data_IF_429430132508
#
_entry.id   IF_429430132508
#
_cell.length_a   1.000
_cell.length_b   1.000
_cell.length_c   1.000
_cell.angle_alpha   90.00
_cell.angle_beta   90.00
_cell.angle_gamma   90.00
#
_symmetry.space_group_name_H-M   'P 1'
#
loop_
_entity.id
_entity.type
_entity.pdbx_description
1 polymer ?
#
# COMPACT_ATOMS: atom_id res chain seq x y z
N UNK A 1 -40.84 -13.55 26.05
CA UNK A 1 -39.81 -14.62 26.85
C UNK A 1 -38.98 -13.82 27.98
N UNK A 2 -38.34 -12.45 27.34
CA UNK A 2 -37.44 -11.53 27.90
C UNK A 2 -38.02 -10.70 29.40
N UNK A 3 -39.24 -10.40 29.30
CA UNK A 3 -39.93 -9.38 30.05
C UNK A 3 -40.54 -10.10 31.69
N UNK A 4 -39.40 -11.62 31.79
CA UNK A 4 -39.58 -12.67 32.98
C UNK A 4 -37.80 -12.31 33.35
N UNK A 5 -37.08 -11.90 32.46
CA UNK A 5 -35.86 -11.63 33.17
C UNK A 5 -35.66 -10.15 33.67
N UNK A 6 -34.35 -10.26 35.07
CA UNK A 6 -34.03 -8.91 35.53
C UNK A 6 -33.39 -8.16 34.55
N UNK A 7 -33.22 -6.99 34.90
CA UNK A 7 -32.68 -6.18 33.73
C UNK A 7 -31.42 -6.29 33.86
N UNK A 8 -30.29 -7.02 34.99
CA UNK A 8 -28.92 -7.06 34.76
C UNK A 8 -28.52 -8.21 33.63
N UNK A 9 -29.62 -9.56 33.73
CA UNK A 9 -29.55 -10.60 33.19
C UNK A 9 -30.13 -10.51 31.35
N UNK A 10 -30.77 -9.09 31.46
CA UNK A 10 -30.80 -8.47 30.05
C UNK A 10 -29.73 -7.85 29.53
N UNK A 11 -29.07 -6.68 30.28
CA UNK A 11 -27.63 -6.29 30.27
C UNK A 11 -26.75 -7.00 29.60
N UNK A 12 -26.43 -8.62 30.45
CA UNK A 12 -25.42 -9.64 30.29
C UNK A 12 -25.82 -9.87 28.84
N UNK A 13 -27.36 -9.96 28.56
CA UNK A 13 -27.74 -10.47 26.80
C UNK A 13 -27.44 -9.56 26.34
N UNK A 14 -27.61 -8.59 25.94
CA UNK A 14 -27.56 -7.61 25.40
C UNK A 14 -25.77 -7.22 25.17
N UNK A 15 -24.70 -7.02 26.08
CA UNK A 15 -23.57 -6.86 25.77
C UNK A 15 -23.18 -8.29 24.70
N UNK A 16 -23.29 -9.27 24.69
CA UNK A 16 -23.41 -10.75 23.55
C UNK A 16 -23.75 -10.68 22.33
N UNK A 17 -24.39 -8.94 21.78
CA UNK A 17 -25.40 -9.13 20.72
C UNK A 17 -23.85 -8.68 19.82
N UNK A 18 -23.61 -9.61 18.27
CA UNK A 18 -22.37 -9.31 17.82
C UNK A 18 -22.22 -8.11 16.54
N UNK A 19 -23.89 -7.92 16.39
CA UNK A 19 -23.70 -6.53 15.78
C UNK A 19 -24.83 -5.21 15.86
N UNK A 20 -24.04 -4.16 15.71
CA UNK A 20 -24.86 -3.09 16.04
C UNK A 20 -26.77 -3.44 15.53
N UNK A 21 -26.27 -4.03 14.32
CA UNK A 21 -28.30 -3.65 13.60
C UNK A 21 -28.64 -5.28 14.61
N UNK A 22 -28.59 -5.82 14.93
CA UNK A 22 -29.46 -6.85 15.74
C UNK A 22 -29.90 -6.01 17.06
N UNK A 23 -28.51 -5.38 17.70
CA UNK A 23 -28.59 -4.50 18.73
C UNK A 23 -30.18 -3.86 18.49
N UNK A 24 -30.52 -2.58 17.49
CA UNK A 24 -31.57 -2.50 17.42
C UNK A 24 -32.59 -2.51 16.96
N UNK A 25 -32.29 -3.76 16.27
CA UNK A 25 -33.95 -5.12 16.62
C UNK A 25 -33.85 -5.19 17.71
N UNK A 26 -33.13 -5.87 18.70
CA UNK A 26 -33.62 -5.79 20.17
C UNK A 26 -34.30 -5.14 20.86
N UNK A 27 -33.76 -3.81 20.52
CA UNK A 27 -34.08 -2.36 21.80
C UNK A 27 -35.60 -2.14 20.80
N UNK A 28 -35.91 -2.27 19.69
CA UNK A 28 -37.17 -2.12 19.33
C UNK A 28 -38.13 -3.26 19.87
N UNK A 29 -38.20 -4.53 20.04
CA UNK A 29 -38.94 -5.52 20.69
C UNK A 29 -39.18 -5.37 21.27
N UNK A 30 -38.58 -5.08 22.49
CA UNK A 30 -39.42 -4.70 23.61
C UNK A 30 -38.73 -3.27 24.68
N UNK A 31 -39.86 -2.87 25.66
CA UNK A 31 -39.94 -1.92 26.21
C UNK A 31 -38.99 -2.01 27.50
N UNK A 32 -38.85 -3.27 28.12
CA UNK A 32 -37.89 -4.20 29.09
C UNK A 32 -36.46 -3.91 28.65
N UNK A 33 -36.29 -4.61 27.35
CA UNK A 33 -35.17 -4.49 26.70
C UNK A 33 -34.55 -3.17 26.31
N UNK A 34 -35.44 -2.13 25.95
CA UNK A 34 -34.98 -1.03 25.75
C UNK A 34 -34.67 -0.05 27.99
N UNK A 35 -35.19 -0.23 27.90
CA UNK A 35 -35.13 0.05 29.55
C UNK A 35 -33.63 -0.40 30.28
N UNK A 36 -33.60 -1.77 30.19
CA UNK A 36 -31.91 -2.38 30.50
C UNK A 36 -31.17 -1.48 29.65
N UNK A 37 -30.97 -1.12 28.34
CA UNK A 37 -30.43 -0.49 27.91
C UNK A 37 -29.59 0.79 28.13
N UNK A 38 -30.92 1.57 28.32
CA UNK A 38 -31.20 3.13 28.69
C UNK A 38 -30.60 3.36 30.16
N UNK A 39 -30.40 1.90 30.98
CA UNK A 39 -29.32 2.05 32.31
C UNK A 39 -27.93 1.97 31.77
N UNK A 40 -27.19 1.42 31.07
CA UNK A 40 -25.76 1.31 30.56
C UNK A 40 -25.71 1.61 29.27
N UNK A 41 -25.83 2.38 28.77
CA UNK A 41 -26.21 2.11 26.92
C UNK A 41 -24.71 2.16 26.63
N UNK A 42 -23.58 2.87 27.00
CA UNK A 42 -22.07 3.47 26.45
C UNK A 42 -21.67 1.70 26.71
N UNK A 43 -21.77 1.15 28.21
CA UNK A 43 -21.19 -0.39 28.26
C UNK A 43 -21.74 -1.67 27.07
N UNK A 44 -23.06 -1.13 26.59
CA UNK A 44 -23.52 -2.23 25.79
C UNK A 44 -22.74 -1.61 24.15
N UNK A 45 -23.10 -0.50 24.19
CA UNK A 45 -22.57 0.13 22.53
C UNK A 45 -21.47 -0.13 22.47
N UNK A 46 -20.37 -0.13 23.47
CA UNK A 46 -18.74 -0.86 23.06
C UNK A 46 -18.64 -1.53 23.07
N UNK A 47 -19.46 -3.03 23.92
CA UNK A 47 -19.55 -4.01 23.99
C UNK A 47 -19.79 -4.80 22.67
N UNK A 48 -20.81 -4.19 22.05
CA UNK A 48 -21.22 -4.88 21.23
C UNK A 48 -20.50 -4.43 19.52
N UNK A 49 -20.19 -2.93 19.78
CA UNK A 49 -19.13 -2.39 18.29
C UNK A 49 -17.23 -3.36 18.53
N UNK A 50 -17.14 -4.11 20.37
CA UNK A 50 -16.25 -4.81 20.02
C UNK A 50 -16.92 -6.23 20.09
N UNK A 51 -17.31 -6.72 19.98
CA UNK A 51 -17.99 -7.89 19.23
C UNK A 51 -17.94 -7.70 17.71
N UNK A 52 -18.53 -6.70 17.23
CA UNK A 52 -18.50 -6.49 15.67
C UNK A 52 -16.91 -6.29 15.08
N UNK A 53 -15.80 -6.07 15.85
CA UNK A 53 -14.81 -5.89 15.22
C UNK A 53 -13.45 -6.51 16.68
N UNK A 54 -13.22 -7.44 16.90
CA UNK A 54 -12.85 -8.37 17.60
C UNK A 54 -11.55 -8.00 17.81
N UNK A 55 -10.46 -7.83 16.72
CA UNK A 55 -9.32 -7.93 16.69
C UNK A 55 -8.50 -6.50 16.00
N UNK A 56 -9.65 -5.51 15.29
CA UNK A 56 -9.20 -3.97 15.39
C UNK A 56 -9.71 -3.04 16.34
N UNK A 57 -10.56 -3.61 17.35
CA UNK A 57 -10.75 -2.73 18.02
C UNK A 57 -10.36 -1.81 18.95
N UNK A 58 -9.20 -1.87 19.14
CA UNK A 58 -8.03 -0.94 19.71
C UNK A 58 -7.57 0.09 18.83
N UNK A 59 -7.78 -0.27 17.53
CA UNK A 59 -7.31 0.69 16.49
C UNK A 59 -8.78 1.22 16.42
N UNK A 60 -10.17 0.74 16.27
CA UNK A 60 -10.99 1.56 16.08
C UNK A 60 -11.71 2.38 16.95
N UNK A 61 -11.68 2.10 18.35
CA UNK A 61 -12.10 2.77 19.42
C UNK A 61 -11.13 3.97 19.69
N UNK A 62 -9.59 4.27 19.69
CA UNK A 62 -8.63 4.83 19.68
C UNK A 62 -9.00 5.76 18.48
N UNK A 63 -9.69 5.66 17.26
CA UNK A 63 -9.88 6.60 16.35
C UNK A 63 -11.07 7.52 16.31
N UNK A 64 -12.35 6.27 17.07
CA UNK A 64 -13.39 7.12 17.34
C UNK A 64 -13.28 8.27 18.43
N UNK A 65 -12.58 7.68 19.24
CA UNK A 65 -12.34 8.56 20.29
C UNK A 65 -11.94 9.85 19.99
N UNK A 66 -10.48 9.54 19.09
CA UNK A 66 -9.88 11.21 18.84
C UNK A 66 -11.47 11.67 17.84
N UNK A 67 -11.44 11.16 16.66
CA UNK A 67 -12.83 12.18 16.17
C UNK A 67 -13.82 12.59 16.96
N UNK A 68 -14.42 12.49 18.14
CA UNK A 68 -15.22 12.95 19.04
C UNK A 68 -14.78 13.83 20.17
N UNK A 69 -13.59 13.52 20.44
CA UNK A 69 -12.82 14.26 21.50
C UNK A 69 -12.18 15.13 21.25
N UNK A 70 -11.51 15.04 20.11
CA UNK A 70 -9.87 15.30 19.68
C UNK A 70 -8.65 14.90 20.25
N UNK A 71 -9.14 14.03 21.69
CA UNK A 71 -8.11 13.67 22.23
C UNK A 71 -6.98 12.91 21.37
N UNK A 72 -5.70 12.53 21.85
CA UNK A 72 -4.80 11.18 20.74
C UNK A 72 -4.53 10.37 22.32
N UNK A 73 -5.27 9.00 22.39
CA UNK A 73 -4.87 8.35 23.29
C UNK A 73 -3.43 7.90 23.06
N UNK A 74 -3.03 7.47 24.41
CA UNK A 74 -1.23 7.28 24.32
C UNK A 74 -1.23 5.87 23.67
N UNK A 75 -1.95 4.76 23.68
CA UNK A 75 -1.68 3.53 23.32
C UNK A 75 -2.64 3.26 22.84
N UNK A 76 -3.12 2.08 21.72
CA UNK A 76 -4.40 1.26 22.13
C UNK A 76 -4.60 -0.06 23.07
N UNK A 77 -3.26 -0.09 24.31
CA UNK A 77 -3.97 -0.40 25.71
C UNK A 77 -4.83 0.45 26.43
N UNK A 78 -4.59 1.80 26.24
CA UNK A 78 -5.44 2.79 26.86
C UNK A 78 -6.96 2.66 26.09
N UNK A 79 -6.90 2.41 24.90
CA UNK A 79 -7.61 2.36 23.91
C UNK A 79 -9.14 1.66 24.49
N UNK A 80 -8.66 0.24 24.77
CA UNK A 80 -9.62 -0.86 25.20
C UNK A 80 -10.28 -0.16 26.67
N UNK A 81 -10.27 0.89 27.18
CA UNK A 81 -10.64 1.39 28.46
C UNK A 81 -11.86 2.02 28.20
N UNK A 82 -12.17 2.25 27.09
CA UNK A 82 -12.59 3.59 26.23
C UNK A 82 -14.03 3.49 26.34
N UNK A 83 -14.98 3.99 26.83
CA UNK A 83 -16.73 3.60 26.39
C UNK A 83 -16.97 4.68 25.45
N UNK A 84 -17.94 3.82 24.63
CA UNK A 84 -18.71 4.92 23.28
C UNK A 84 -19.73 4.91 24.13
N UNK A 85 -20.48 6.50 23.45
CA UNK A 85 -21.21 7.30 23.46
C UNK A 85 -22.06 6.93 21.68
N UNK A 86 -23.32 7.83 22.20
CA UNK A 86 -24.31 7.54 20.96
C UNK A 86 -23.84 8.38 19.60
N UNK A 87 -23.08 8.89 20.31
CA UNK A 87 -22.03 10.27 19.27
C UNK A 87 -20.93 9.38 18.57
N UNK A 88 -19.83 8.94 19.44
CA UNK A 88 -18.97 7.70 19.11
C UNK A 88 -19.62 6.35 18.07
N UNK A 89 -20.66 6.33 17.81
CA UNK A 89 -21.75 4.92 17.45
C UNK A 89 -21.79 5.78 16.06
N UNK A 90 -22.51 6.65 15.86
CA UNK A 90 -22.61 7.85 14.14
C UNK A 90 -20.95 8.16 13.79
N UNK A 91 -20.25 8.60 14.43
CA UNK A 91 -18.87 8.27 14.14
C UNK A 91 -18.47 7.07 13.12
N UNK A 92 -18.51 5.84 14.04
CA UNK A 92 -18.17 4.60 13.26
C UNK A 92 -19.19 4.00 12.26
N UNK A 93 -20.37 4.34 12.15
CA UNK A 93 -21.38 4.08 11.16
C UNK A 93 -21.12 4.99 9.98
N UNK A 94 -20.78 6.66 9.98
CA UNK A 94 -19.89 7.04 9.06
C UNK A 94 -18.60 6.51 8.84
N UNK A 95 -17.98 5.79 9.04
CA UNK A 95 -16.17 5.58 8.84
C UNK A 95 -16.22 3.80 8.36
N UNK A 96 -17.13 3.01 9.00
CA UNK A 96 -17.30 1.32 8.23
C UNK A 96 -17.44 1.18 7.25
N UNK A 97 -18.00 2.00 6.12
CA UNK A 97 -18.61 1.64 4.99
C UNK A 97 -17.54 2.05 4.00
N UNK A 98 -16.26 3.07 4.68
CA UNK A 98 -14.88 3.27 3.74
C UNK A 98 -14.01 2.34 4.35
N UNK A 99 -14.25 1.30 5.26
CA UNK A 99 -12.98 1.05 5.65
C UNK A 99 -13.16 -0.61 4.86
N UNK A 100 -14.63 -0.80 4.49
CA UNK A 100 -15.26 -1.91 4.26
C UNK A 100 -14.45 -1.71 2.41
N UNK A 101 -15.03 -0.62 1.91
CA UNK A 101 -14.28 0.20 0.07
C UNK A 101 -12.89 -0.27 0.32
N UNK A 102 -12.68 0.07 0.99
CA UNK A 102 -11.00 -0.05 0.88
C UNK A 102 -10.33 -1.74 1.14
N UNK A 103 -10.82 -2.29 1.94
CA UNK A 103 -10.38 -3.65 2.32
C UNK A 103 -10.67 -4.48 0.90
N UNK A 104 -12.09 -4.12 0.37
CA UNK A 104 -12.61 -4.59 -1.10
C UNK A 104 -11.64 -4.63 -2.11
N UNK A 105 -11.04 -3.33 -2.47
CA UNK A 105 -9.76 -2.50 -3.05
C UNK A 105 -8.77 -2.97 -2.96
N UNK A 106 -8.38 -3.75 -1.43
CA UNK A 106 -7.21 -4.80 -1.05
C UNK A 106 -6.98 -5.79 -1.29
N UNK A 107 -8.46 -6.41 -1.49
CA UNK A 107 -8.59 -7.98 -2.29
C UNK A 107 -8.85 -8.49 -3.77
N UNK A 108 -9.33 -7.32 -4.21
CA UNK A 108 -9.47 -7.10 -5.41
C UNK A 108 -7.70 -7.02 -6.02
N UNK A 109 -6.98 -6.41 -5.69
CA UNK A 109 -5.62 -5.88 -5.52
C UNK A 109 -4.86 -6.66 -5.67
N UNK A 110 -4.74 -7.70 -4.42
CA UNK A 110 -3.61 -8.35 -3.82
C UNK A 110 -4.47 -10.02 -3.99
N UNK A 111 -5.47 -10.66 -4.05
CA UNK A 111 -6.12 -11.91 -4.15
C UNK A 111 -6.74 -12.23 -5.43
N UNK A 112 -6.56 -13.87 -5.92
CA UNK A 112 -7.55 -14.17 -7.26
C UNK A 112 -8.65 -15.08 -6.94
N UNK A 113 -9.54 -14.55 -6.75
CA UNK A 113 -10.57 -15.39 -6.60
C UNK A 113 -10.88 -15.90 -5.25
N UNK A 114 -10.08 -15.77 -4.25
CA UNK A 114 -10.05 -16.25 -2.82
C UNK A 114 -10.73 -14.51 -1.75
N UNK A 115 -11.24 -14.85 -1.17
CA UNK A 115 -12.18 -13.52 0.24
C UNK A 115 -10.40 -13.95 1.24
N UNK A 116 -10.28 -12.85 1.38
CA UNK A 116 -9.98 -12.35 2.52
C UNK A 116 -10.36 -13.18 3.62
N UNK A 117 -9.11 -13.85 4.43
CA UNK A 117 -9.85 -14.65 5.91
C UNK A 117 -10.03 -13.66 6.32
N UNK A 118 -10.74 -14.32 8.16
CA UNK A 118 -11.39 -13.15 8.99
C UNK A 118 -9.79 -12.49 8.97
N UNK A 119 -8.89 -13.17 9.60
CA UNK A 119 -7.46 -12.57 10.30
C UNK A 119 -6.88 -11.71 9.43
N UNK A 120 -6.85 -11.76 8.25
CA UNK A 120 -6.46 -11.16 7.05
C UNK A 120 -7.64 -9.46 6.56
N UNK A 121 -8.47 -10.11 6.64
CA UNK A 121 -9.63 -8.55 6.82
C UNK A 121 -9.14 -7.76 7.59
N UNK A 122 -9.07 -8.40 9.32
CA UNK A 122 -8.88 -7.50 10.62
C UNK A 122 -7.46 -7.06 10.21
N UNK A 123 -7.01 -7.58 9.79
CA UNK A 123 -4.97 -6.76 9.99
C UNK A 123 -5.01 -5.75 8.62
N UNK A 124 -6.03 -5.74 7.33
CA UNK A 124 -6.42 -4.53 6.81
C UNK A 124 -6.81 -3.40 7.41
N UNK A 125 -7.89 -3.62 7.70
CA UNK A 125 -9.17 -2.96 8.48
C UNK A 125 -8.31 -1.70 9.65
N UNK A 126 -7.72 -3.10 10.54
CA UNK A 126 -6.83 -2.47 11.65
C UNK A 126 -5.95 -1.53 10.83
N UNK A 127 -4.82 -1.95 9.99
CA UNK A 127 -4.25 -0.85 9.23
C UNK A 127 -4.60 0.19 8.74
N UNK A 128 -5.44 0.20 8.18
CA UNK A 128 -6.20 1.57 7.92
C UNK A 128 -6.95 2.09 8.90
N UNK A 129 -7.27 2.11 10.10
CA UNK A 129 -8.27 2.95 11.47
C UNK A 129 -7.18 3.45 11.69
N UNK A 130 -5.46 2.74 11.70
CA UNK A 130 -4.22 3.59 12.51
C UNK A 130 -3.92 4.56 11.12
N UNK A 131 -3.70 4.13 10.17
CA UNK A 131 -3.55 5.23 8.98
C UNK A 131 -4.13 6.49 9.33
N UNK A 132 -5.86 5.91 8.89
CA UNK A 132 -6.75 6.97 8.76
C UNK A 132 -6.60 8.19 10.53
N UNK A 133 -6.28 7.37 11.84
CA UNK A 133 -5.80 7.86 12.91
C UNK A 133 -4.60 9.13 12.59
N UNK A 134 -3.45 8.48 11.93
CA UNK A 134 -2.27 9.11 11.59
C UNK A 134 -2.18 10.43 10.58
N UNK A 135 -3.30 10.41 9.48
CA UNK A 135 -3.60 11.23 8.30
C UNK A 135 -4.50 12.69 9.44
N UNK A 136 -5.25 12.14 10.56
CA UNK A 136 -6.44 12.93 11.14
C UNK A 136 -5.51 13.54 12.48
N UNK A 137 -4.65 13.33 12.88
CA UNK A 137 -4.00 13.60 13.70
C UNK A 137 -2.25 14.85 12.88
N UNK A 138 -1.67 14.43 11.80
CA UNK A 138 -0.48 14.74 11.27
C UNK A 138 -0.30 14.95 9.85
N UNK A 139 -1.83 14.88 9.03
CA UNK A 139 -1.75 14.91 7.85
C UNK A 139 -2.00 16.70 7.27
N UNK A 140 -3.09 17.39 7.64
CA UNK A 140 -3.32 18.72 7.56
C UNK A 140 -1.41 19.22 7.59
N UNK A 141 -1.06 19.60 9.28
CA UNK A 141 0.19 20.28 9.16
C UNK A 141 1.45 20.08 8.40
N UNK A 142 1.29 18.56 7.84
CA UNK A 142 2.32 18.49 7.12
C UNK A 142 2.52 18.27 5.82
N UNK A 143 0.87 18.76 5.42
CA UNK A 143 0.39 19.20 3.91
C UNK A 143 1.15 20.58 3.71
N UNK A 144 0.80 21.56 5.13
CA UNK A 144 0.84 22.96 4.80
C UNK A 144 1.99 23.17 4.97
N UNK A 145 2.93 22.07 5.92
CA UNK A 145 3.98 22.60 5.36
C UNK A 145 4.91 22.25 4.45
N UNK A 146 4.45 20.92 3.63
CA UNK A 146 4.89 20.68 1.91
C UNK A 146 4.87 21.61 1.18
N UNK A 147 3.39 22.69 1.27
CA UNK A 147 2.95 24.03 0.33
C UNK A 147 3.85 25.05 0.57
N UNK A 148 3.86 25.50 2.30
CA UNK A 148 4.82 26.75 2.03
C UNK A 148 6.19 26.26 1.68
N UNK A 149 6.65 25.05 1.80
CA UNK A 149 8.35 24.76 1.10
C UNK A 149 8.23 25.60 -0.61
N UNK A 150 7.14 25.01 -0.92
CA UNK A 150 7.04 25.67 -2.43
C UNK A 150 6.97 26.47 -2.66
N UNK A 151 6.18 27.72 -1.64
CA UNK A 151 6.21 29.37 -1.55
C UNK A 151 7.48 29.91 -1.63
N UNK A 152 8.48 29.06 -0.65
CA UNK A 152 10.08 29.15 -0.49
C UNK A 152 10.95 29.42 -1.46
N UNK A 153 10.49 28.43 -2.26
CA UNK A 153 11.80 27.39 -2.99
C UNK A 153 11.74 28.21 -4.58
N UNK A 154 10.21 28.61 -5.15
CA UNK A 154 9.96 29.70 -6.33
C UNK A 154 10.64 30.83 -5.73
N UNK A 155 11.10 31.25 -4.59
CA UNK A 155 11.55 33.11 -4.89
C UNK A 155 13.05 32.98 -4.78
N UNK A 156 13.94 32.06 -4.71
CA UNK A 156 15.64 32.01 -4.42
C UNK A 156 16.03 31.28 -5.10
N UNK A 157 16.77 31.33 -6.59
CA UNK A 157 18.07 30.71 -6.86
C UNK A 157 19.87 30.74 -5.40
N UNK A 158 19.50 29.95 -4.61
CA UNK A 158 20.67 30.44 -3.93
C UNK A 158 20.59 29.18 -3.18
N UNK A 159 21.87 28.45 -3.27
CA UNK A 159 22.97 27.80 -2.26
C UNK A 159 22.40 27.74 -1.02
N UNK A 160 21.38 26.54 -0.61
CA UNK A 160 21.16 26.46 0.86
C UNK A 160 21.82 25.53 1.64
N UNK A 161 22.90 25.72 2.72
CA UNK A 161 23.42 25.35 3.77
C UNK A 161 22.09 24.20 4.20
N UNK A 162 22.18 22.84 4.23
CA UNK A 162 21.35 22.22 4.61
C UNK A 162 21.22 22.53 6.18
N UNK A 163 20.77 23.32 6.99
CA UNK A 163 19.99 23.19 8.38
C UNK A 163 19.37 22.06 8.83
N UNK A 164 20.24 21.37 9.64
CA UNK A 164 19.50 19.79 10.07
C UNK A 164 17.89 20.09 10.53
N UNK A 165 17.80 20.94 11.26
CA UNK A 165 16.43 21.20 11.42
C UNK A 165 14.99 21.61 10.70
N UNK A 166 15.22 21.55 9.46
CA UNK A 166 14.89 21.75 8.15
C UNK A 166 14.61 20.39 7.21
N UNK A 167 15.35 19.62 7.88
CA UNK A 167 15.45 18.13 7.04
C UNK A 167 14.36 17.46 7.39
N UNK A 168 13.74 17.46 8.72
CA UNK A 168 12.77 16.91 8.85
C UNK A 168 11.21 17.53 9.25
N UNK A 169 9.92 17.22 8.72
CA UNK A 169 8.69 18.01 8.70
C UNK A 169 8.03 18.50 10.06
N UNK A 170 7.73 18.91 10.30
CA UNK A 170 6.56 19.28 11.36
C UNK A 170 6.31 18.02 12.13
N UNK A 171 6.64 18.04 13.38
CA UNK A 171 5.65 16.91 14.33
C UNK A 171 6.56 15.66 14.34
N UNK A 172 7.59 15.68 13.54
CA UNK A 172 8.45 14.61 13.52
C UNK A 172 8.45 13.47 14.99
N UNK A 173 8.96 14.31 16.00
CA UNK A 173 9.00 13.52 17.24
C UNK A 173 8.05 12.44 17.41
N UNK A 174 6.42 13.27 17.36
CA UNK A 174 5.37 13.23 17.76
C UNK A 174 4.90 12.10 16.85
N UNK A 175 5.34 12.12 15.36
CA UNK A 175 4.74 11.14 14.15
C UNK A 175 5.74 9.70 14.28
N UNK A 176 6.89 9.93 14.75
CA UNK A 176 8.06 8.97 15.27
C UNK A 176 7.16 8.55 16.64
N UNK A 177 6.69 8.88 17.36
CA UNK A 177 6.60 8.16 18.89
C UNK A 177 5.11 7.43 18.43
N UNK A 178 4.20 8.33 17.81
CA UNK A 178 2.70 7.52 17.36
C UNK A 178 3.41 6.24 16.85
N UNK A 179 4.37 6.28 15.69
CA UNK A 179 4.57 4.83 14.46
C UNK A 179 5.67 3.66 15.49
N UNK A 180 6.21 4.22 16.57
CA UNK A 180 7.01 3.79 17.75
C UNK A 180 6.22 2.86 18.33
N UNK A 181 4.68 2.83 18.63
CA UNK A 181 3.76 1.69 19.07
C UNK A 181 3.56 0.45 18.63
N UNK A 182 4.10 0.66 17.42
CA UNK A 182 3.26 -0.69 16.32
C UNK A 182 4.98 -1.35 15.93
N UNK A 183 5.96 -1.21 16.99
CA UNK A 183 7.55 -1.65 16.54
C UNK A 183 7.32 -2.75 16.45
N UNK A 184 6.66 -3.99 16.83
CA UNK A 184 6.38 -5.41 16.66
C UNK A 184 6.20 -4.97 15.03
N UNK A 185 6.96 -6.00 14.22
CA UNK A 185 7.45 -5.95 13.03
C UNK A 185 6.28 -6.19 12.18
N UNK A 186 5.24 -7.24 12.42
CA UNK A 186 4.37 -7.50 12.24
C UNK A 186 3.09 -6.07 11.88
N UNK A 187 2.70 -5.33 12.98
CA UNK A 187 2.11 -4.34 13.08
C UNK A 187 2.53 -3.15 12.33
N UNK A 188 3.90 -2.49 12.36
CA UNK A 188 4.20 -1.91 11.45
C UNK A 188 4.34 -2.25 10.15
N UNK A 189 4.75 -3.33 9.87
CA UNK A 189 4.73 -4.11 8.50
C UNK A 189 2.70 -3.35 7.83
N UNK A 190 2.08 -3.79 8.16
CA UNK A 190 1.11 -3.81 7.99
C UNK A 190 0.15 -2.70 8.09
N UNK A 191 0.91 -1.61 8.60
CA UNK A 191 0.64 0.03 8.34
C UNK A 191 1.19 0.15 7.15
N UNK A 192 3.00 -0.11 6.78
CA UNK A 192 3.46 0.16 5.98
C UNK A 192 3.15 0.33 4.43
N UNK A 193 2.24 -1.47 3.98
CA UNK A 193 1.84 -2.12 3.33
C UNK A 193 0.44 -1.01 2.72
N UNK A 194 -0.49 -1.25 3.49
CA UNK A 194 -1.46 -0.44 3.58
C UNK A 194 -1.48 1.25 3.27
N UNK A 195 -0.11 2.10 3.36
CA UNK A 195 -0.27 3.39 3.22
C UNK A 195 0.77 3.40 1.94
N UNK A 196 1.76 2.28 1.34
CA UNK A 196 1.89 2.08 -0.07
C UNK A 196 0.50 1.67 -1.08
N UNK A 197 -0.42 0.55 -0.24
CA UNK A 197 -1.40 0.26 -1.34
C UNK A 197 -2.31 1.59 -1.14
N UNK A 198 -2.74 2.47 -0.28
CA UNK A 198 -3.43 3.82 -0.85
C UNK A 198 -2.75 4.67 -1.90
N UNK A 199 -1.65 4.67 -1.23
CA UNK A 199 -0.65 5.53 -2.20
C UNK A 199 -0.79 5.07 -3.89
N UNK A 200 -0.29 3.81 -4.19
CA UNK A 200 -0.58 3.38 -5.45
C UNK A 200 -1.67 3.51 -6.02
N UNK A 201 -2.78 3.75 -5.15
CA UNK A 201 -4.25 3.95 -5.91
C UNK A 201 -4.23 4.89 -5.93
N UNK A 202 -3.94 5.76 -5.29
CA UNK A 202 -4.34 7.24 -5.15
C UNK A 202 -3.22 7.87 -7.01
N UNK A 203 -2.03 7.10 -6.98
CA UNK A 203 -1.38 7.32 -8.12
C UNK A 203 -2.11 6.61 -9.56
N UNK A 204 -2.61 5.87 -9.36
CA UNK A 204 -2.85 4.83 -10.21
C UNK A 204 -4.63 5.76 -10.89
N UNK A 205 -5.52 6.29 -9.75
CA UNK A 205 -6.39 7.14 -10.40
C UNK A 205 -6.27 8.39 -10.94
N UNK A 206 -5.10 8.83 -10.38
CA UNK A 206 -4.48 9.87 -11.36
C UNK A 206 -3.95 10.06 -12.28
N UNK A 207 -3.67 9.07 -12.74
CA UNK A 207 -2.62 8.57 -13.89
C UNK A 207 -4.15 8.27 -14.78
N UNK A 208 -5.30 7.77 -14.75
CA UNK A 208 -6.34 7.34 -15.53
C UNK A 208 -7.21 8.16 -15.84
N UNK A 209 -7.12 9.22 -15.16
CA UNK A 209 -7.62 10.42 -15.04
C UNK A 209 -7.48 11.48 -16.64
N UNK A 210 -6.21 10.87 -16.95
CA UNK A 210 -5.88 11.35 -18.39
C UNK A 210 -5.20 12.87 -18.31
N UNK A 211 -5.02 13.06 -17.08
CA UNK A 211 -4.35 14.38 -16.78
C UNK A 211 -3.17 14.73 -16.77
N UNK A 212 -2.45 13.63 -16.56
CA UNK A 212 -0.73 13.54 -16.53
C UNK A 212 -0.05 12.22 -17.31
N UNK A 213 0.34 12.34 -17.91
CA UNK A 213 1.11 11.26 -18.74
C UNK A 213 1.28 10.34 -17.60
N UNK A 214 1.46 8.77 -18.29
CA UNK A 214 1.72 8.28 -17.42
C UNK A 214 2.58 7.91 -16.41
N UNK A 215 2.59 7.88 -15.05
CA UNK A 215 3.56 8.11 -13.83
C UNK A 215 4.86 8.89 -14.16
N UNK A 216 4.60 10.02 -14.72
CA UNK A 216 5.17 11.64 -13.99
C UNK A 216 5.44 11.63 -12.70
N UNK A 217 6.58 12.15 -12.36
CA UNK A 217 7.18 12.51 -11.12
C UNK A 217 5.96 13.19 -10.14
N UNK A 218 5.23 14.55 -10.90
CA UNK A 218 4.10 15.06 -10.73
C UNK A 218 3.07 14.24 -9.90
N UNK A 219 2.88 13.16 -10.51
CA UNK A 219 1.51 12.68 -10.15
C UNK A 219 1.88 11.27 -8.53
N UNK A 220 3.07 11.19 -9.00
CA UNK A 220 3.75 10.92 -7.05
C UNK A 220 3.23 11.82 -6.25
N UNK A 221 3.92 13.11 -6.31
CA UNK A 221 4.26 14.65 -5.87
C UNK A 221 2.62 14.47 -5.19
N UNK A 222 1.52 14.60 -6.18
CA UNK A 222 -0.17 14.80 -5.76
C UNK A 222 -0.66 13.83 -5.03
N UNK A 223 -0.14 12.80 -5.39
CA UNK A 223 -0.38 11.34 -4.11
C UNK A 223 0.01 11.47 -2.90
N UNK A 224 0.78 11.94 -2.88
CA UNK A 224 1.91 12.11 -1.95
C UNK A 224 1.15 13.33 -1.09
N UNK A 225 0.76 14.47 -1.76
CA UNK A 225 -0.35 15.41 -0.81
C UNK A 225 -1.62 14.83 -0.53
N UNK A 226 -2.27 13.45 -1.32
CA UNK A 226 -3.63 13.47 -1.18
C UNK A 226 -3.10 12.58 0.26
N UNK A 227 -2.46 11.48 -0.13
CA UNK A 227 -2.14 10.72 1.21
C UNK A 227 -2.23 11.22 2.86
N UNK A 228 -1.89 12.94 2.99
CA UNK A 228 -1.87 13.81 3.99
C UNK A 228 -3.20 14.28 3.75
N UNK A 229 -4.40 13.35 3.51
CA UNK A 229 -5.88 13.98 3.48
C UNK A 229 -6.11 12.64 4.42
N UNK A 230 -7.71 12.75 5.25
CA UNK A 230 -8.23 11.69 5.02
C UNK A 230 -8.55 10.98 4.65
N UNK A 231 -8.95 9.60 4.78
CA UNK A 231 -9.46 8.51 4.05
C UNK A 231 -10.75 8.92 3.26
N UNK A 232 -11.55 9.45 4.23
CA UNK A 232 -12.93 9.55 3.16
C UNK A 232 -12.89 10.82 2.36
N UNK A 233 -11.85 11.75 1.96
CA UNK A 233 -11.45 12.76 1.72
C UNK A 233 -10.84 12.65 0.27
N UNK A 234 -9.93 11.25 0.25
CA UNK A 234 -9.33 10.81 -0.31
C UNK A 234 -10.78 9.92 -1.24
N UNK A 235 -11.37 9.38 -0.18
CA UNK A 235 -12.46 8.58 -1.77
C UNK A 235 -13.25 9.88 -2.52
N UNK A 236 -13.59 10.93 -1.57
CA UNK A 236 -14.42 11.62 -2.17
C UNK A 236 -13.87 12.97 -3.11
N UNK A 237 -12.65 13.08 -3.47
CA UNK A 237 -11.82 13.57 -4.20
C UNK A 237 -11.48 12.64 -5.23
N UNK A 238 -11.39 11.11 -5.33
CA UNK A 238 -11.22 10.05 -5.64
C UNK A 238 -12.18 10.41 -6.88
N UNK A 239 -13.37 10.26 -6.64
CA UNK A 239 -14.99 10.01 -6.77
C UNK A 239 -15.04 11.09 -7.55
N UNK A 240 -14.68 12.72 -7.30
CA UNK A 240 -14.81 13.94 -7.72
C UNK A 240 -14.25 14.47 -8.93
N UNK A 241 -13.30 13.78 -9.10
CA UNK A 241 -11.89 13.63 -10.00
C UNK A 241 -12.77 13.17 -11.36
N UNK A 242 -13.63 12.54 -11.19
CA UNK A 242 -14.39 11.75 -12.29
C UNK A 242 -15.33 12.90 -12.95
N UNK A 243 -15.43 14.03 -12.78
CA UNK A 243 -16.43 15.35 -13.22
C UNK A 243 -15.48 16.51 -12.88
N UNK A 244 -14.58 16.55 -12.19
CA UNK A 244 -13.88 17.95 -12.57
C UNK A 244 -12.57 18.07 -12.95
N UNK A 245 -11.98 19.42 -13.54
CA UNK A 245 -11.03 19.63 -15.04
C UNK A 245 -10.41 20.57 -13.58
N UNK A 246 -9.77 20.58 -12.75
CA UNK A 246 -9.08 21.54 -11.95
C UNK A 246 -7.49 20.92 -11.86
N UNK A 247 -6.28 21.28 -12.69
CA UNK A 247 -4.95 21.41 -12.79
C UNK A 247 -4.56 21.38 -11.13
N UNK A 248 -3.72 20.84 -10.69
CA UNK A 248 -3.18 20.74 -9.67
C UNK A 248 -1.87 20.71 -10.05
N UNK A 249 -1.21 22.19 -9.99
CA UNK A 249 0.37 21.82 -10.73
C UNK A 249 1.26 21.51 -9.44
N UNK A 250 1.94 20.66 -9.11
CA UNK A 250 3.08 20.79 -8.02
C UNK A 250 4.47 19.97 -8.61
N UNK A 251 5.18 20.47 -7.63
CA UNK A 251 6.81 20.70 -8.58
C UNK A 251 7.22 20.49 -6.78
N UNK A 252 7.80 19.14 -6.77
CA UNK A 252 8.96 18.35 -5.34
C UNK A 252 10.07 18.11 -6.08
N UNK A 253 10.90 18.84 -5.84
CA UNK A 253 12.27 18.74 -5.95
C UNK A 253 12.95 18.73 -4.33
N UNK A 254 12.30 18.30 -3.22
CA UNK A 254 12.66 18.81 -2.48
C UNK A 254 12.24 18.19 -1.17
N UNK A 255 11.33 17.48 -1.19
CA UNK A 255 11.11 16.86 0.00
C UNK A 255 11.89 15.44 0.21
N UNK A 256 12.59 15.35 0.98
CA UNK A 256 13.45 13.95 1.19
C UNK A 256 12.93 13.61 2.58
N UNK A 257 11.34 13.79 2.90
CA UNK A 257 10.76 13.31 3.85
C UNK A 257 9.44 12.56 3.63
N UNK A 258 9.41 11.50 3.78
CA UNK A 258 8.08 10.69 3.34
C UNK A 258 7.06 11.57 4.45
N UNK A 259 5.47 11.17 3.84
CA UNK A 259 4.56 11.73 5.34
C UNK A 259 4.75 10.56 6.55
N UNK A 260 4.63 9.65 5.88
CA UNK A 260 5.18 8.33 6.79
C UNK A 260 6.27 8.00 6.99
N UNK A 261 6.66 7.89 8.07
CA UNK A 261 8.49 8.40 8.28
C UNK A 261 9.10 6.59 8.42
N UNK A 262 9.98 6.46 7.31
CA UNK A 262 10.34 5.41 6.22
C UNK A 262 11.47 4.77 7.14
N UNK A 263 12.19 5.93 8.22
CA UNK A 263 13.37 5.90 8.67
C UNK A 263 13.37 4.74 9.96
N UNK A 264 12.50 3.95 10.14
CA UNK A 264 12.14 2.89 11.71
C UNK A 264 12.73 1.55 10.58
N UNK A 265 13.46 0.88 11.68
CA UNK A 265 14.71 0.03 11.46
C UNK A 265 14.00 -1.02 10.31
N UNK A 266 13.45 -0.44 9.22
CA UNK A 266 12.97 -2.08 8.53
C UNK A 266 13.37 -1.53 7.16
N UNK A 267 14.31 -1.81 6.67
CA UNK A 267 14.86 -2.30 5.12
C UNK A 267 13.47 -2.09 4.57
N UNK A 268 12.84 -2.05 3.68
CA UNK A 268 12.08 -1.41 3.28
C UNK A 268 11.38 -1.75 2.16
N UNK A 269 12.70 -2.67 1.65
CA UNK A 269 12.53 -3.62 0.65
C UNK A 269 11.94 -5.58 0.77
N UNK A 270 11.97 -5.67 2.46
CA UNK A 270 11.22 -6.86 2.70
C UNK A 270 9.97 -6.97 3.49
N UNK A 271 9.27 -6.07 3.11
CA UNK A 271 7.56 -5.90 3.75
C UNK A 271 6.58 -5.68 2.36
N UNK A 272 6.34 -7.08 1.99
CA UNK A 272 5.21 -7.79 1.34
C UNK A 272 3.69 -7.87 1.84
N UNK A 273 2.64 -7.44 1.36
CA UNK A 273 1.36 -7.95 1.68
C UNK A 273 1.34 -9.34 1.48
N UNK A 274 2.19 -10.03 0.92
CA UNK A 274 1.18 -11.61 0.86
C UNK A 274 2.34 -12.08 1.70
N UNK A 275 3.36 -11.90 2.41
CA UNK A 275 4.49 -12.14 3.76
C UNK A 275 3.47 -11.50 5.04
N UNK A 276 3.11 -10.31 5.21
CA UNK A 276 2.95 -9.84 6.29
C UNK A 276 1.33 -9.44 6.73
N UNK A 277 0.36 -9.43 5.34
CA UNK A 277 -0.99 -9.81 5.54
C UNK A 277 -2.00 -11.14 5.32
N UNK A 278 -0.69 -11.73 3.69
CA UNK A 278 -2.17 -12.58 3.45
C UNK A 278 -1.15 -13.66 3.60
N UNK A 279 -0.33 -13.87 4.54
CA UNK A 279 0.30 -15.21 5.32
C UNK A 279 0.79 -16.43 4.08
N UNK A 280 1.60 -16.11 2.55
CA UNK A 280 1.55 -17.33 1.83
C UNK A 280 0.21 -17.94 1.26
N UNK A 281 -0.97 -18.05 2.03
CA UNK A 281 -2.10 -18.62 1.29
C UNK A 281 -2.40 -17.76 -0.16
N UNK A 282 -2.26 -16.90 -0.51
CA UNK A 282 -2.80 -16.37 -2.04
C UNK A 282 -1.25 -16.74 -2.81
N UNK A 283 -0.23 -17.26 -2.58
CA UNK A 283 1.04 -17.21 -3.33
C UNK A 283 0.58 -18.13 -4.23
N UNK A 284 1.12 -18.24 -5.88
CA UNK A 284 1.18 -19.68 -6.57
C UNK A 284 2.18 -19.87 -6.58
N UNK A 285 2.50 -21.38 -6.65
CA UNK A 285 4.11 -21.75 -7.09
C UNK A 285 4.08 -22.25 -8.36
N UNK A 286 5.27 -21.62 -9.14
CA UNK A 286 5.28 -21.97 -10.42
C UNK A 286 6.73 -22.50 -10.92
N UNK A 287 6.96 -23.63 -11.96
CA UNK A 287 8.31 -23.67 -12.26
C UNK A 287 8.41 -22.91 -13.67
N UNK A 288 9.90 -22.61 -13.30
CA UNK A 288 10.26 -21.71 -14.81
C UNK A 288 10.13 -23.18 -15.91
N UNK A 289 9.84 -22.75 -17.00
CA UNK A 289 9.96 -23.25 -18.01
C UNK A 289 11.28 -23.58 -18.78
N UNK A 290 12.18 -22.65 -18.43
CA UNK A 290 13.38 -23.08 -18.76
C UNK A 290 14.18 -24.08 -17.96
N UNK A 291 14.47 -23.29 -16.83
CA UNK A 291 15.74 -24.05 -15.90
C UNK A 291 15.07 -25.01 -15.09
N UNK A 292 13.33 -25.18 -14.90
CA UNK A 292 12.65 -26.34 -13.97
C UNK A 292 13.14 -25.81 -12.61
N UNK A 293 13.72 -24.89 -12.17
CA UNK A 293 13.43 -24.38 -10.87
C UNK A 293 12.02 -23.62 -10.38
N UNK A 294 11.75 -23.90 -9.25
CA UNK A 294 10.45 -23.68 -8.81
C UNK A 294 10.40 -22.63 -8.15
N UNK A 295 9.32 -21.71 -8.51
CA UNK A 295 9.46 -20.11 -7.73
C UNK A 295 8.13 -19.95 -6.77
N UNK A 296 7.81 -19.08 -5.99
CA UNK A 296 6.87 -18.43 -5.84
C UNK A 296 6.54 -17.42 -6.53
N UNK A 297 5.20 -17.42 -7.10
CA UNK A 297 5.07 -15.72 -7.87
C UNK A 297 3.31 -15.44 -7.98
N UNK A 298 2.98 -14.10 -7.55
CA UNK A 298 1.77 -13.65 -7.26
C UNK A 298 1.67 -13.18 -8.85
N UNK A 299 -0.01 -13.68 -9.41
CA UNK A 299 -0.18 -13.51 -10.32
C UNK A 299 -1.27 -12.64 -10.32
N UNK A 300 -0.89 -11.25 -10.16
CA UNK A 300 -2.15 -10.13 -10.58
C UNK A 300 -2.42 -9.38 -11.55
N UNK A 301 -2.98 -8.95 -12.56
CA UNK A 301 -3.33 -8.45 -13.64
C UNK A 301 -2.41 -6.96 -12.98
N UNK A 302 -2.38 -6.57 -12.20
CA UNK A 302 -2.24 -4.99 -11.73
C UNK A 302 -1.62 -5.41 -10.37
N UNK A 303 -1.20 -6.28 -9.87
CA UNK A 303 -0.09 -6.25 -8.83
C UNK A 303 1.11 -7.26 -9.12
N UNK A 304 2.31 -7.29 -9.18
CA UNK A 304 3.17 -7.87 -9.62
C UNK A 304 4.50 -7.49 -9.06
N UNK A 305 5.08 -8.49 -7.56
CA UNK A 305 6.02 -8.22 -7.22
C UNK A 305 7.04 -9.35 -6.97
N UNK A 306 8.15 -9.55 -6.55
CA UNK A 306 9.54 -9.60 -6.56
C UNK A 306 8.98 -10.51 -4.85
N UNK A 307 9.37 -11.63 -5.55
CA UNK A 307 9.85 -13.00 -4.35
C UNK A 307 11.02 -13.27 -4.19
N UNK A 308 12.10 -13.33 -4.38
CA UNK A 308 13.39 -13.85 -4.19
C UNK A 308 13.93 -14.04 -5.90
N UNK A 309 13.07 -14.10 -6.64
CA UNK A 309 13.45 -13.89 -8.17
C UNK A 309 12.22 -13.35 -9.11
N UNK A 310 12.42 -12.88 -10.23
CA UNK A 310 11.05 -12.75 -10.94
C UNK A 310 10.67 -13.93 -11.55
N UNK A 311 9.20 -13.99 -12.06
CA UNK A 311 8.83 -14.76 -12.67
C UNK A 311 7.66 -14.59 -13.67
N UNK A 312 7.81 -14.53 -14.69
CA UNK A 312 6.62 -13.96 -15.43
C UNK A 312 6.86 -14.80 -17.30
N UNK A 313 5.82 -13.95 -18.10
CA UNK A 313 6.13 -14.26 -19.62
C UNK A 313 7.25 -13.37 -20.37
N UNK A 314 7.86 -13.56 -21.53
CA UNK A 314 8.62 -12.77 -21.95
C UNK A 314 8.34 -11.16 -22.04
N UNK A 315 6.79 -11.00 -22.16
CA UNK A 315 6.49 -9.57 -22.36
C UNK A 315 6.41 -8.90 -21.22
N UNK A 316 6.10 -9.47 -19.80
CA UNK A 316 6.08 -8.89 -18.95
C UNK A 316 7.40 -8.73 -18.36
N UNK A 317 8.22 -9.61 -19.07
CA UNK A 317 9.42 -9.23 -18.42
C UNK A 317 10.07 -7.56 -19.42
N UNK A 318 9.95 -7.57 -20.20
CA UNK A 318 10.07 -6.30 -21.51
C UNK A 318 9.61 -4.90 -21.03
N UNK A 319 8.48 -5.26 -19.94
CA UNK A 319 7.27 -4.10 -19.74
C UNK A 319 8.02 -3.81 -18.21
N UNK A 320 9.03 -4.41 -17.74
CA UNK A 320 9.71 -4.10 -16.18
C UNK A 320 11.01 -4.42 -15.95
N UNK A 321 11.50 -4.77 -16.72
CA UNK A 321 13.29 -4.90 -16.62
C UNK A 321 13.59 -3.59 -16.96
N UNK A 322 13.15 -2.35 -16.98
CA UNK A 322 13.86 -1.04 -17.43
C UNK A 322 13.67 -0.04 -16.05
N UNK A 323 13.23 -0.61 -15.39
CA UNK A 323 13.03 -0.14 -13.95
C UNK A 323 13.93 -0.19 -12.93
N UNK A 324 14.96 -1.55 -12.92
CA UNK A 324 15.57 -1.97 -11.85
C UNK A 324 16.88 -2.26 -12.18
N UNK A 325 17.62 -2.44 -13.55
CA UNK A 325 18.92 -2.93 -14.23
C UNK A 325 19.31 -1.77 -14.41
N UNK A 326 19.93 -0.83 -13.11
CA UNK A 326 20.37 0.13 -14.01
C UNK A 326 21.74 0.29 -15.33
N UNK A 327 22.48 -1.04 -14.95
CA UNK A 327 23.54 -1.46 -16.20
C UNK A 327 22.96 -1.58 -17.55
N UNK A 328 22.00 -2.48 -17.28
CA UNK A 328 21.49 -2.79 -18.84
C UNK A 328 20.66 -1.29 -19.36
N UNK A 329 20.21 -0.63 -18.78
CA UNK A 329 19.17 0.48 -19.05
C UNK A 329 19.87 1.56 -19.63
N UNK A 330 21.13 1.47 -18.69
CA UNK A 330 22.05 3.01 -18.95
C UNK A 330 22.92 2.60 -20.30
N UNK A 331 23.02 1.25 -20.89
CA UNK A 331 24.21 0.92 -21.92
C UNK A 331 22.58 0.80 -23.30
N UNK A 332 21.65 0.98 -22.74
CA UNK A 332 20.07 0.67 -24.21
C UNK A 332 20.10 2.40 -23.82
N UNK A 333 20.05 3.42 -22.76
CA UNK A 333 19.65 4.93 -23.22
C UNK A 333 20.99 5.90 -23.77
N UNK A 334 21.98 5.12 -23.34
CA UNK A 334 23.21 5.68 -24.50
C UNK A 334 22.88 4.87 -25.52
N UNK A 335 22.26 4.41 -26.37
CA UNK A 335 22.64 3.88 -27.62
C UNK A 335 21.45 4.05 -28.79
N UNK A 336 20.17 4.44 -27.94
CA UNK A 336 19.10 4.25 -28.56
C UNK A 336 18.02 5.36 -28.10
N UNK A 337 17.16 6.05 -28.72
CA UNK A 337 16.20 6.85 -28.68
C UNK A 337 14.66 6.26 -28.36
N UNK A 338 14.56 5.50 -27.63
CA UNK A 338 13.35 5.33 -26.72
C UNK A 338 12.84 3.78 -26.26
N UNK A 339 11.92 3.70 -25.29
CA UNK A 339 11.47 2.60 -25.02
C UNK A 339 11.16 1.39 -25.32
N UNK A 340 10.71 2.02 -27.25
CA UNK A 340 10.24 0.73 -27.80
C UNK A 340 11.14 -0.39 -28.96
N UNK A 341 12.35 -0.14 -28.33
CA UNK A 341 13.63 -0.71 -28.48
C UNK A 341 13.78 -2.71 -27.54
N UNK A 342 13.00 -2.11 -26.24
CA UNK A 342 13.08 -3.69 -25.56
C UNK A 342 12.09 -4.37 -25.93
N UNK A 343 10.85 -4.26 -26.15
CA UNK A 343 9.72 -4.83 -26.69
C UNK A 343 10.73 -5.68 -27.94
N UNK A 344 11.16 -5.01 -28.99
CA UNK A 344 12.11 -5.05 -30.22
C UNK A 344 13.07 -6.49 -30.09
N UNK A 345 13.56 -6.04 -28.96
CA UNK A 345 14.96 -6.55 -28.24
C UNK A 345 14.21 -8.07 -27.82
N UNK A 346 13.77 -7.91 -26.12
CA UNK A 346 13.00 -9.39 -26.39
C UNK A 346 12.16 -10.28 -27.17
N UNK A 347 11.31 -9.57 -28.39
CA UNK A 347 11.29 -10.12 -29.66
C UNK A 347 12.25 -10.88 -30.36
N UNK A 348 13.37 -10.45 -30.31
CA UNK A 348 14.45 -10.88 -31.17
C UNK A 348 15.18 -12.19 -30.67
N UNK A 349 14.79 -11.85 -29.39
CA UNK A 349 15.72 -12.75 -28.53
C UNK A 349 15.05 -14.21 -28.29
N UNK A 350 13.70 -14.38 -28.66
CA UNK A 350 12.36 -15.30 -28.23
C UNK A 350 12.36 -15.95 -29.91
N UNK A 351 12.69 -14.89 -30.89
CA UNK A 351 12.44 -15.92 -32.29
C UNK A 351 13.89 -16.12 -32.52
N UNK A 352 14.61 -16.17 -31.87
CA UNK A 352 15.81 -17.18 -31.88
C UNK A 352 16.15 -17.75 -31.11
N UNK A 353 15.64 -17.74 -29.97
CA UNK A 353 15.79 -19.10 -28.74
C UNK A 353 14.57 -20.42 -29.57
N UNK A 354 13.37 -20.13 -29.42
CA UNK A 354 11.97 -20.58 -29.08
C UNK A 354 11.21 -19.93 -29.01
N UNK A 355 10.16 -19.83 -30.35
CA UNK A 355 9.16 -19.04 -30.74
C UNK A 355 7.89 -19.52 -29.96
N UNK A 356 7.82 -21.02 -29.32
CA UNK A 356 7.05 -21.33 -28.24
C UNK A 356 7.68 -20.65 -26.54
N UNK A 357 8.34 -19.75 -26.34
CA UNK A 357 8.13 -18.91 -25.20
C UNK A 357 7.69 -17.50 -24.73
N UNK A 358 7.19 -17.34 -25.60
CA UNK A 358 6.22 -16.26 -25.60
C UNK A 358 5.03 -16.24 -24.39
N UNK A 359 4.56 -17.35 -24.51
CA UNK A 359 3.43 -17.77 -23.20
C UNK A 359 3.74 -18.52 -21.97
N UNK A 360 5.40 -18.72 -22.11
CA UNK A 360 5.93 -19.62 -21.04
C UNK A 360 6.33 -18.98 -19.42
N UNK A 361 6.29 -19.35 -18.78
CA UNK A 361 6.74 -18.72 -17.33
C UNK A 361 7.72 -19.27 -16.80
N UNK A 362 9.09 -17.85 -17.26
CA UNK A 362 10.71 -17.80 -17.61
C UNK A 362 11.01 -16.89 -15.96
N UNK A 363 11.96 -17.54 -15.33
CA UNK A 363 12.41 -17.04 -14.21
C UNK A 363 13.42 -15.87 -14.73
N UNK A 364 13.63 -14.82 -13.89
CA UNK A 364 14.42 -13.79 -14.12
C UNK A 364 15.76 -14.04 -14.09
N UNK A 365 16.78 -14.92 -13.57
CA UNK A 365 17.78 -15.14 -13.96
C UNK A 365 18.15 -15.82 -15.76
N UNK A 366 17.18 -16.74 -15.88
CA UNK A 366 17.08 -17.71 -17.75
C UNK A 366 16.73 -16.49 -18.25
N UNK A 367 15.96 -15.43 -18.09
CA UNK A 367 15.21 -14.20 -19.36
C UNK A 367 16.68 -13.28 -18.64
N UNK A 368 17.07 -12.70 -17.96
CA UNK A 368 18.55 -12.34 -18.03
C UNK A 368 20.01 -12.48 -18.78
N UNK A 369 20.05 -13.92 -18.63
CA UNK A 369 20.77 -15.01 -19.58
C UNK A 369 20.66 -14.80 -21.10
N UNK A 370 19.46 -14.94 -20.86
CA UNK A 370 19.18 -15.44 -22.70
C UNK A 370 19.22 -13.89 -23.03
N UNK A 371 18.81 -12.58 -22.66
CA UNK A 371 19.29 -11.19 -22.97
C UNK A 371 21.18 -11.02 -23.05
N UNK A 372 21.20 -11.30 -22.26
CA UNK A 372 23.28 -11.46 -21.76
C UNK A 372 23.99 -11.81 -23.19
N UNK A 373 23.38 -13.09 -23.51
CA UNK A 373 23.72 -13.71 -24.44
C UNK A 373 23.36 -13.35 -26.09
N UNK A 374 22.31 -12.50 -26.28
CA UNK A 374 21.55 -11.94 -27.09
C UNK A 374 22.63 -11.07 -27.24
N UNK A 375 22.58 -10.06 -26.59
CA UNK A 375 23.73 -8.97 -26.77
C UNK A 375 24.73 -8.44 -26.81
N UNK A 376 25.73 -10.19 -26.45
CA UNK A 376 26.83 -10.63 -26.28
C UNK A 376 27.59 -10.29 -28.02
N UNK A 377 26.21 -11.33 -28.29
CA UNK A 377 26.36 -12.60 -29.55
C UNK A 377 26.41 -10.68 -30.92
N UNK A 378 25.00 -10.14 -30.63
CA UNK A 378 25.23 -9.06 -31.45
C UNK A 378 26.31 -8.00 -31.82
N UNK A 379 26.82 -7.74 -30.08
CA UNK A 379 28.11 -7.38 -30.27
C UNK A 379 29.42 -7.75 -30.88
N UNK A 380 29.44 -9.02 -30.89
CA UNK A 380 30.64 -10.03 -31.20
C UNK A 380 30.40 -9.86 -33.10
N UNK A 381 29.12 -10.00 -33.47
CA UNK A 381 28.87 -9.99 -34.97
C UNK A 381 28.80 -8.24 -35.31
N UNK A 382 28.48 -7.04 -34.32
CA UNK A 382 29.11 -5.88 -34.89
C UNK A 382 30.63 -5.74 -35.10
N UNK A 383 31.19 -6.04 -34.24
CA UNK A 383 32.93 -5.62 -34.13
C UNK A 383 33.37 -6.77 -35.04
N UNK A 384 33.05 -7.79 -35.61
CA UNK A 384 33.62 -8.34 -36.80
C UNK A 384 32.94 -7.54 -38.09
N UNK A 385 31.84 -7.21 -37.86
CA UNK A 385 31.30 -6.11 -39.11
C UNK A 385 32.55 -4.95 -39.58
N UNK A 386 33.01 -4.53 -38.90
CA UNK A 386 33.88 -3.40 -38.30
C UNK A 386 35.54 -3.69 -38.98
N UNK A 387 35.86 -5.35 -38.95
CA UNK A 387 37.26 -5.75 -39.15
C UNK A 387 37.97 -5.45 -38.04
N UNK A 388 37.15 -5.22 -37.02
CA UNK A 388 37.91 -5.84 -35.30
C UNK A 388 38.58 -6.80 -35.32
N UNK A 389 39.80 -7.31 -35.33
CA UNK A 389 40.12 -9.02 -35.24
C UNK A 389 39.76 -9.24 -33.40
N UNK A 390 38.85 -10.75 -33.88
CA UNK A 390 38.65 -11.48 -32.47
C UNK A 390 39.89 -11.29 -31.84
N UNK A 391 40.46 -10.63 -30.69
CA UNK A 391 41.55 -10.74 -29.93
C UNK A 391 41.54 -12.47 -29.25
N UNK A 392 41.63 -13.14 -29.69
CA UNK A 392 42.54 -14.64 -29.46
C UNK A 392 42.99 -14.60 -27.81
N UNK A 393 42.70 -14.19 -26.95
CA UNK A 393 42.98 -14.63 -25.72
C UNK A 393 42.29 -14.88 -24.20
N UNK A 394 42.35 -16.29 -24.48
CA UNK A 394 41.55 -16.80 -23.10
C UNK A 394 40.37 -16.86 -22.68
N UNK A 395 39.68 -18.09 -23.44
CA UNK A 395 38.70 -18.65 -22.21
C UNK A 395 39.86 -19.13 -21.35
N UNK A 396 39.46 -18.36 -20.00
CA UNK A 396 39.93 -19.17 -18.29
C UNK A 396 38.13 -18.76 -17.83
N UNK A 397 38.06 -20.05 -17.45
CA UNK A 397 37.17 -19.89 -17.16
C UNK A 397 36.83 -19.35 -15.52
N UNK A 398 35.31 -18.14 -15.76
CA UNK A 398 35.03 -18.11 -14.27
C UNK A 398 33.54 -18.49 -14.38
N UNK A 399 33.54 -19.82 -14.21
CA UNK A 399 32.08 -20.36 -13.45
C UNK A 399 31.52 -19.14 -12.84
N UNK A 400 30.24 -18.67 -12.93
CA UNK A 400 29.66 -18.13 -11.92
C UNK A 400 28.10 -18.78 -11.80
#
# INVERSE_FOLDING_TARGET
MHDRFSLDVIDRILIHITELKTLNSALVVSKHTHRAFSTRPRSILTAVLRNENPECWPAVVRFIHYKTTGELLEDEAHAEKVLIDGKGIGCYWALDPFVNDWVEMFQTRYTIKHDLSATQFNAVSRALYRLWLYQACFGKTWSQWVRGKKDEVAQQPVIVEINPQKKYGPLYAERTYFLAEFLRKEQYGELAIIFRFVQREAVQWLSRGGLWGAYSEEVWEVALELLARELDEIVEILQGYRTFYDSVAVSLDVVQEQFLVSALPLDCGDLHPEIIILGDDHLCFTQCDLCRNTGKYIWHAFNRMYIGAWWGTPIEFSERFMNYSSSLVDAIDEHSEGLSIIDTLVDDVLRREDSNLWDKLICETCMSGLLDKHLTDCWRARRASYGCPEDSSSDDGRDL
#
